data_IF_418826383252
#
_entry.id   IF_418826383252
#
_cell.length_a   1.000
_cell.length_b   1.000
_cell.length_c   1.000
_cell.angle_alpha   90.00
_cell.angle_beta   90.00
_cell.angle_gamma   90.00
#
_symmetry.space_group_name_H-M   'P 1'
#
loop_
_entity.id
_entity.type
_entity.pdbx_description
1 polymer ?
#
# COMPACT_ATOMS: atom_id res chain seq x y z
N UNK A 1 -0.39 -4.97 12.89
CA UNK A 1 -0.66 -5.29 11.44
C UNK A 1 -0.22 -6.87 11.37
N UNK A 2 0.50 -7.32 11.39
CA UNK A 2 1.37 -8.71 11.49
C UNK A 2 0.29 -9.55 12.16
N UNK A 3 -0.16 -9.00 13.31
CA UNK A 3 -1.06 -10.20 13.81
C UNK A 3 -2.38 -10.23 13.18
N UNK A 4 -2.88 -9.65 12.33
CA UNK A 4 -4.47 -9.58 11.73
C UNK A 4 -4.00 -10.42 10.53
N UNK A 5 -2.80 -10.11 9.87
CA UNK A 5 -2.51 -10.92 8.60
C UNK A 5 -2.89 -12.66 9.06
N UNK A 6 -1.62 -12.75 9.99
CA UNK A 6 -1.92 -14.06 10.81
C UNK A 6 -3.13 -14.44 11.24
N UNK A 7 -4.13 -14.05 11.37
CA UNK A 7 -4.95 -13.92 12.16
C UNK A 7 -6.54 -14.42 10.57
N UNK A 8 -5.41 -13.51 9.62
CA UNK A 8 -6.35 -14.12 8.23
C UNK A 8 -5.63 -15.55 7.65
N UNK A 9 -4.60 -15.67 8.16
CA UNK A 9 -3.99 -17.01 7.52
C UNK A 9 -2.72 -16.77 6.76
N UNK A 10 -2.21 -16.04 6.20
CA UNK A 10 -0.76 -15.36 6.11
C UNK A 10 0.17 -15.56 6.99
N UNK A 11 1.30 -15.98 6.06
CA UNK A 11 2.44 -16.20 6.57
C UNK A 11 3.16 -14.71 6.28
N UNK A 12 3.42 -14.51 7.05
CA UNK A 12 4.14 -13.10 7.46
C UNK A 12 5.01 -13.29 7.53
N UNK A 13 5.82 -12.39 6.33
CA UNK A 13 7.25 -12.48 6.01
C UNK A 13 8.06 -10.73 6.07
N UNK A 14 8.73 -10.49 7.60
CA UNK A 14 8.91 -9.30 7.65
C UNK A 14 10.65 -9.24 7.32
N UNK A 15 10.76 -8.10 6.52
CA UNK A 15 12.43 -7.48 6.41
C UNK A 15 12.49 -6.38 6.30
N UNK A 16 13.31 -5.96 7.66
CA UNK A 16 13.24 -4.91 8.15
C UNK A 16 15.03 -4.19 8.32
N UNK A 17 15.56 -5.05 8.19
CA UNK A 17 17.19 -4.16 8.41
C UNK A 17 17.99 -3.88 6.96
N UNK A 18 18.55 -3.26 6.81
CA UNK A 18 19.25 -2.35 5.73
C UNK A 18 19.69 -3.46 4.99
N UNK A 19 20.83 -4.24 5.79
CA UNK A 19 21.88 -5.32 5.44
C UNK A 19 20.50 -6.42 4.42
N UNK A 20 19.95 -6.94 5.26
CA UNK A 20 18.50 -7.60 4.56
C UNK A 20 18.16 -7.30 2.86
N UNK A 21 17.68 -6.16 3.22
CA UNK A 21 17.25 -4.98 2.12
C UNK A 21 18.63 -4.91 0.75
N UNK A 22 19.59 -4.58 1.29
CA UNK A 22 20.37 -4.37 0.31
C UNK A 22 21.37 -5.71 -0.28
N UNK A 23 21.20 -6.92 0.27
CA UNK A 23 21.43 -8.43 -0.04
C UNK A 23 20.05 -8.69 -1.20
N UNK A 24 20.80 -8.34 -2.50
CA UNK A 24 19.25 -8.08 -3.43
C UNK A 24 19.16 -9.87 -3.93
N UNK A 25 19.89 -10.57 -3.23
CA UNK A 25 19.91 -12.05 -3.91
C UNK A 25 18.44 -12.28 -2.75
N UNK A 26 19.31 -12.62 -1.01
CA UNK A 26 18.02 -12.93 -0.38
C UNK A 26 16.85 -11.91 -0.65
N UNK A 27 16.94 -10.35 -0.71
CA UNK A 27 15.36 -9.94 -0.83
C UNK A 27 14.40 -10.20 -1.84
N UNK A 28 15.32 -10.37 -3.26
CA UNK A 28 13.92 -10.82 -4.44
C UNK A 28 13.88 -11.93 -3.87
N UNK A 29 14.46 -13.18 -3.08
CA UNK A 29 14.15 -14.55 -3.31
C UNK A 29 12.97 -14.83 -2.15
N UNK A 30 13.11 -13.77 -0.95
CA UNK A 30 11.77 -13.56 -0.46
C UNK A 30 10.75 -13.19 -0.78
N UNK A 31 10.67 -11.80 -1.96
CA UNK A 31 9.33 -10.98 -2.53
C UNK A 31 8.93 -12.44 -3.59
N UNK A 32 10.24 -13.62 -4.01
CA UNK A 32 9.50 -14.07 -5.18
C UNK A 32 8.63 -15.28 -4.14
N UNK A 33 8.75 -15.54 -3.04
CA UNK A 33 8.25 -16.87 -1.97
C UNK A 33 6.43 -15.74 -1.85
N UNK A 34 6.48 -14.76 -1.86
CA UNK A 34 5.78 -13.88 -1.16
C UNK A 34 4.53 -14.03 -2.48
N UNK A 35 2.87 -14.35 -2.33
CA UNK A 35 1.66 -14.11 -3.06
C UNK A 35 0.83 -12.81 -2.71
N UNK A 36 1.11 -12.18 -1.53
CA UNK A 36 0.90 -11.11 -1.70
C UNK A 36 1.93 -10.08 -0.85
N UNK A 37 2.18 -8.64 -1.73
CA UNK A 37 2.74 -7.77 -1.29
C UNK A 37 2.30 -6.70 -0.63
N UNK A 38 1.71 -6.27 0.52
CA UNK A 38 1.78 -4.56 0.36
C UNK A 38 2.77 -3.65 0.64
N UNK A 39 2.64 -2.50 -0.53
CA UNK A 39 3.41 -1.37 -0.46
C UNK A 39 3.57 -0.17 0.00
N UNK A 40 3.88 1.05 1.06
CA UNK A 40 3.15 2.09 0.82
C UNK A 40 4.48 2.78 0.09
N UNK A 41 4.20 4.07 -0.51
CA UNK A 41 5.29 4.99 -1.59
C UNK A 41 6.67 4.40 -1.59
N UNK A 42 7.37 4.71 -2.41
CA UNK A 42 9.09 4.05 -2.42
C UNK A 42 9.36 3.33 -2.23
N UNK A 43 8.99 2.23 -1.17
CA UNK A 43 9.89 1.33 -0.41
C UNK A 43 9.48 0.16 -0.66
N UNK A 44 8.47 -0.33 -1.67
CA UNK A 44 7.94 -1.52 -1.90
C UNK A 44 7.79 -1.53 -3.21
N UNK A 45 7.31 -0.46 -4.16
CA UNK A 45 6.99 -0.92 -5.30
C UNK A 45 7.50 -1.26 -6.11
N UNK A 46 9.14 -0.65 -6.50
CA UNK A 46 9.98 -1.20 -7.38
C UNK A 46 10.20 -2.48 -7.63
N UNK A 47 9.85 -3.26 -6.24
CA UNK A 47 10.37 -4.73 -5.46
C UNK A 47 9.38 -5.71 -6.10
N UNK A 48 8.47 -5.12 -6.57
CA UNK A 48 7.02 -5.52 -7.26
C UNK A 48 7.53 -6.74 -8.45
N UNK A 49 9.19 -6.06 -8.94
CA UNK A 49 9.41 -6.90 -10.38
C UNK A 49 9.75 -8.35 -9.83
N UNK A 50 9.77 -8.57 -8.23
CA UNK A 50 10.66 -9.79 -8.10
C UNK A 50 9.16 -10.93 -7.58
N UNK A 51 8.08 -10.06 -7.65
CA UNK A 51 6.53 -11.15 -7.61
C UNK A 51 6.57 -12.24 -8.22
N UNK A 52 5.96 -13.43 -8.21
CA UNK A 52 5.68 -14.42 -9.17
C UNK A 52 4.67 -13.66 -9.72
N UNK A 53 4.32 -14.43 -10.76
CA UNK A 53 3.28 -14.28 -11.74
C UNK A 53 1.82 -14.93 -11.51
N UNK A 54 0.81 -13.96 -11.15
CA UNK A 54 -0.39 -13.75 -10.61
C UNK A 54 -1.05 -13.72 -9.01
N UNK A 55 0.78 -13.13 -8.76
CA UNK A 55 0.54 -12.27 -6.99
C UNK A 55 0.31 -11.42 -7.12
N UNK A 56 -0.66 -10.86 -5.70
CA UNK A 56 -1.18 -9.52 -5.81
C UNK A 56 -0.79 -8.31 -5.19
N UNK A 57 0.04 -7.08 -5.80
CA UNK A 57 0.62 -6.18 -5.45
C UNK A 57 -0.77 -5.26 -4.63
N UNK A 58 -0.67 -4.75 -2.97
CA UNK A 58 -1.37 -4.05 -2.74
C UNK A 58 -0.58 -2.87 -2.33
N UNK A 59 -1.12 -1.66 -3.02
CA UNK A 59 -0.67 -0.21 -3.15
C UNK A 59 -1.24 0.75 -2.01
N UNK A 60 -0.51 1.01 -1.36
CA UNK A 60 -1.42 1.86 0.08
C UNK A 60 -0.98 3.22 -0.58
N UNK A 61 -2.13 4.17 -0.92
CA UNK A 61 -2.01 5.26 -1.21
C UNK A 61 -2.23 6.49 -0.20
N UNK A 62 -1.38 7.19 -0.37
CA UNK A 62 -1.24 8.39 0.81
C UNK A 62 -2.35 9.42 0.35
N UNK A 63 -2.69 10.47 0.87
CA UNK A 63 -3.56 11.63 1.22
C UNK A 63 -3.13 12.25 0.10
N UNK A 64 -4.13 12.57 -1.41
CA UNK A 64 -3.21 13.68 -2.09
C UNK A 64 -2.90 13.15 -3.56
N UNK A 65 -2.42 11.23 -3.12
CA UNK A 65 -2.36 11.05 -4.46
C UNK A 65 -3.17 9.71 -4.57
N UNK A 66 -4.36 10.23 -4.55
CA UNK A 66 -5.99 9.27 -4.48
C UNK A 66 -6.08 9.46 -5.85
N UNK A 67 -5.98 10.46 -6.83
CA UNK A 67 -6.00 10.91 -8.01
C UNK A 67 -5.15 10.33 -8.78
N UNK A 68 -5.54 10.32 -10.47
CA UNK A 68 -4.37 9.51 -11.25
C UNK A 68 -3.86 10.86 -11.98
N UNK A 69 -2.78 11.46 -11.14
CA UNK A 69 -1.88 12.83 -10.91
C UNK A 69 -0.51 12.24 -11.27
N UNK A 70 -0.13 10.99 -11.11
CA UNK A 70 0.95 10.63 -10.68
C UNK A 70 1.36 8.81 -11.39
N UNK A 71 2.30 8.66 -12.57
CA UNK A 71 2.83 7.37 -12.66
C UNK A 71 3.80 7.36 -11.86
N UNK A 72 4.11 7.15 -10.39
CA UNK A 72 4.56 6.56 -9.28
C UNK A 72 3.82 6.04 -8.66
N UNK A 73 2.28 6.02 -9.07
CA UNK A 73 1.39 5.18 -8.06
C UNK A 73 0.21 4.64 -9.08
N UNK A 74 0.99 4.29 -10.70
CA UNK A 74 0.79 3.52 -11.06
C UNK A 74 0.32 1.74 -11.00
N UNK A 75 -0.59 1.27 -11.47
CA UNK A 75 -0.76 0.01 -11.82
C UNK A 75 0.57 -1.29 -12.23
N UNK A 76 0.98 -2.12 -11.47
CA UNK A 76 1.99 -2.73 -12.50
C UNK A 76 1.95 -2.82 -13.74
N UNK A 77 2.58 -2.70 -14.83
CA UNK A 77 3.02 -2.88 -16.27
C UNK A 77 2.11 -3.76 -16.77
N UNK A 78 1.18 -4.13 -17.51
CA UNK A 78 0.41 -5.15 -18.06
C UNK A 78 0.58 -6.40 -18.36
N UNK A 79 2.08 -6.68 -18.39
CA UNK A 79 2.93 -7.33 -18.99
C UNK A 79 3.27 -8.28 -17.52
N UNK A 80 3.25 -7.99 -16.55
CA UNK A 80 3.89 -8.86 -15.58
C UNK A 80 3.02 -9.58 -14.87
N UNK A 81 1.72 -9.84 -15.34
CA UNK A 81 0.74 -10.45 -15.02
C UNK A 81 0.49 -10.78 -13.06
N UNK A 82 0.67 -9.68 -12.68
CA UNK A 82 0.47 -9.16 -11.53
C UNK A 82 -0.87 -8.54 -11.55
N UNK A 83 -1.74 -9.31 -10.52
CA UNK A 83 -3.15 -8.67 -9.89
C UNK A 83 -2.50 -7.51 -8.85
N UNK A 84 -3.49 -5.71 -9.14
CA UNK A 84 -3.67 -4.66 -8.36
C UNK A 84 -5.09 -4.83 -7.68
N UNK A 85 -4.37 -4.08 -6.10
CA UNK A 85 -5.10 -3.54 -5.22
C UNK A 85 -4.84 -2.07 -4.66
N UNK A 86 -6.00 -1.30 -4.71
CA UNK A 86 -5.79 -0.43 -3.78
C UNK A 86 -6.22 -0.03 -2.51
N UNK A 87 -5.67 0.48 -1.80
CA UNK A 87 -5.75 1.01 -0.22
C UNK A 87 -5.63 2.22 -0.22
N UNK A 88 -6.92 3.08 -0.63
CA UNK A 88 -6.92 4.69 -0.28
C UNK A 88 -7.37 5.15 0.71
N UNK A 89 -6.11 5.79 1.59
CA UNK A 89 -6.23 6.02 2.96
C UNK A 89 -7.64 7.43 2.99
N UNK A 90 -8.27 7.61 4.39
CA UNK A 90 -9.41 7.95 4.35
C UNK A 90 -8.22 9.49 5.53
N UNK A 91 -8.80 10.63 5.49
CA UNK A 91 -8.55 11.88 6.44
C UNK A 91 -7.78 11.60 8.03
N UNK A 92 -9.02 10.61 8.23
CA UNK A 92 -7.88 10.01 9.55
C UNK A 92 -7.65 9.27 9.84
N UNK A 93 -6.92 9.14 8.58
CA UNK A 93 -5.35 7.65 8.90
C UNK A 93 -4.05 8.68 8.46
N UNK A 94 -4.12 10.16 8.52
CA UNK A 94 -3.19 10.35 8.21
C UNK A 94 -2.60 11.31 9.69
N UNK A 95 -1.47 11.32 10.17
CA UNK A 95 -1.08 12.00 11.12
C UNK A 95 -1.44 13.64 11.17
N UNK A 96 -1.55 13.94 9.86
CA UNK A 96 -2.02 15.58 9.71
C UNK A 96 -3.20 15.77 9.79
N UNK A 97 -3.80 14.51 10.54
CA UNK A 97 -5.30 15.39 11.57
C UNK A 97 -4.94 16.12 12.62
N UNK A 98 -3.77 15.38 13.28
CA UNK A 98 -3.61 15.91 14.54
C UNK A 98 -3.20 17.79 14.56
N UNK A 99 -2.76 17.41 13.25
CA UNK A 99 -2.07 19.28 12.88
C UNK A 99 -2.78 20.24 12.72
N UNK A 100 -4.19 19.90 11.45
CA UNK A 100 -4.65 20.47 10.91
C UNK A 100 -6.25 20.35 11.76
N UNK A 101 -6.55 19.47 11.48
CA UNK A 101 -7.69 18.54 12.49
C UNK A 101 -8.62 18.16 11.29
N UNK A 102 -9.71 17.52 11.67
CA UNK A 102 -10.09 16.65 10.04
C UNK A 102 -11.06 17.22 9.08
N UNK A 103 -11.43 18.45 9.71
CA UNK A 103 -12.62 19.67 8.70
C UNK A 103 -11.35 20.45 7.78
N UNK A 104 -10.00 20.32 7.81
CA UNK A 104 -9.20 21.38 7.22
C UNK A 104 -9.21 20.91 5.87
N UNK A 105 -8.90 21.95 5.31
CA UNK A 105 -8.73 21.63 3.90
C UNK A 105 -8.26 20.58 3.19
N UNK A 106 -6.81 21.02 3.60
CA UNK A 106 -5.31 20.48 3.65
C UNK A 106 -5.88 18.75 3.60
N UNK A 107 -6.94 18.02 4.56
CA UNK A 107 -7.19 16.38 4.65
C UNK A 107 -8.94 16.39 3.87
N UNK A 108 -9.45 17.20 3.34
CA UNK A 108 -10.90 17.13 2.52
C UNK A 108 -10.54 17.60 1.55
N UNK A 109 -10.10 18.34 0.77
CA UNK A 109 -9.90 18.73 -0.78
C UNK A 109 -8.31 18.42 -1.37
N UNK A 110 -7.79 17.50 -1.14
CA UNK A 110 -6.35 17.16 -1.24
C UNK A 110 -6.13 17.63 -2.61
N UNK A 111 -6.79 17.43 -3.31
CA UNK A 111 -6.96 18.10 -5.45
C UNK A 111 -6.30 19.29 -5.27
N UNK A 112 -7.10 20.28 -4.27
CA UNK A 112 -7.07 22.16 -4.38
C UNK A 112 -5.64 22.19 -4.38
N UNK A 113 -4.69 21.25 -3.25
CA UNK A 113 -3.38 21.13 -3.64
C UNK A 113 -1.95 21.06 -4.77
N UNK A 114 -2.89 19.41 -5.39
CA UNK A 114 -2.52 19.45 -6.79
C UNK A 114 -2.52 20.61 -7.68
N UNK A 115 -3.57 20.84 -7.67
CA UNK A 115 -4.35 22.15 -8.64
C UNK A 115 -3.35 23.24 -8.36
N UNK A 116 -3.46 23.69 -7.30
CA UNK A 116 -2.33 25.33 -6.88
C UNK A 116 -1.04 25.21 -7.21
N UNK A 117 -0.26 23.46 -6.35
CA UNK A 117 1.39 23.71 -6.36
C UNK A 117 1.71 22.92 -7.06
N UNK A 118 0.94 21.95 -7.89
CA UNK A 118 1.45 20.59 -8.56
C UNK A 118 1.96 19.72 -8.06
N UNK A 119 2.89 18.34 -8.33
CA UNK A 119 3.43 17.13 -8.17
C UNK A 119 4.35 18.07 -6.48
N UNK A 120 5.03 18.67 -6.66
CA UNK A 120 5.87 19.31 -5.92
C UNK A 120 5.24 19.79 -4.09
N UNK A 121 4.05 20.55 -4.50
CA UNK A 121 3.22 20.86 -3.35
C UNK A 121 2.68 19.59 -2.92
N UNK A 122 2.26 18.80 -3.61
CA UNK A 122 1.28 17.65 -3.02
C UNK A 122 2.39 16.44 -2.10
N UNK A 123 3.86 16.32 -2.76
CA UNK A 123 4.48 15.39 -2.41
C UNK A 123 5.16 16.06 -1.09
N UNK A 124 5.44 17.40 -1.31
CA UNK A 124 5.60 18.20 -0.03
C UNK A 124 4.78 18.18 1.19
N UNK A 125 3.58 18.04 0.44
CA UNK A 125 2.35 17.98 1.76
C UNK A 125 2.41 16.70 2.56
N UNK A 126 2.05 15.87 1.61
CA UNK A 126 1.27 14.31 1.64
C UNK A 126 2.52 13.35 0.99
N UNK A 127 3.82 13.77 1.17
CA UNK A 127 4.81 12.39 1.24
C UNK A 127 5.70 12.72 2.68
N UNK A 128 6.25 14.16 2.62
CA UNK A 128 7.09 14.05 3.93
C UNK A 128 6.84 15.10 5.00
N UNK A 129 5.34 15.16 5.32
CA UNK A 129 4.53 15.44 6.34
C UNK A 129 3.70 14.29 6.81
N UNK A 130 3.32 13.77 6.44
CA UNK A 130 2.33 12.76 7.02
C UNK A 130 3.25 11.33 7.11
N UNK A 131 2.36 10.84 8.41
CA UNK A 131 2.65 9.30 8.44
C UNK A 131 1.30 9.03 8.34
N UNK A 132 1.48 7.30 7.60
CA UNK A 132 0.78 6.43 7.46
C UNK A 132 -0.16 5.71 8.57
N UNK A 133 -1.50 5.79 9.10
CA UNK A 133 -2.11 5.15 10.25
C UNK A 133 -3.22 4.36 9.88
N UNK A 134 -3.06 3.22 8.90
CA UNK A 134 -3.97 2.69 8.41
C UNK A 134 -5.07 1.46 9.78
N UNK A 135 -6.20 2.16 9.46
CA UNK A 135 -7.56 1.71 9.61
C UNK A 135 -6.85 0.25 9.51
N UNK A 136 -6.82 -0.56 10.35
CA UNK A 136 -6.96 -1.97 10.10
C UNK A 136 -8.24 -3.12 10.05
N UNK A 137 -9.40 -2.49 10.02
CA UNK A 137 -10.61 -2.89 9.48
C UNK A 137 -10.74 -3.01 7.98
N UNK A 138 -10.38 -1.80 7.76
CA UNK A 138 -10.63 -1.61 6.18
C UNK A 138 -9.59 -2.18 5.49
N UNK A 139 -8.25 -1.97 6.10
CA UNK A 139 -7.33 -2.72 5.41
C UNK A 139 -7.18 -4.08 5.48
N UNK A 140 -7.71 -4.94 6.36
CA UNK A 140 -8.06 -6.41 6.69
C UNK A 140 -9.25 -6.87 5.49
N UNK A 141 -9.99 -5.92 5.33
CA UNK A 141 -11.05 -5.94 3.92
C UNK A 141 -10.33 -5.91 2.38
N UNK A 142 -9.08 -5.08 2.70
CA UNK A 142 -8.69 -4.68 0.99
C UNK A 142 -7.21 -6.81 1.47
N UNK A 143 -6.78 -6.93 2.04
CA UNK A 143 -6.20 -8.28 2.57
C UNK A 143 -7.20 -9.32 2.37
N UNK A 144 -8.27 -9.69 2.39
CA UNK A 144 -9.12 -10.57 2.63
C UNK A 144 -9.89 -10.58 0.61
N UNK A 145 -9.28 -9.50 -0.31
CA UNK A 145 -9.60 -9.51 -1.50
C UNK A 145 -8.26 -10.00 -2.20
N UNK A 146 -7.09 -9.47 -1.26
CA UNK A 146 -5.96 -10.47 -1.77
C UNK A 146 -5.87 -11.69 -2.10
N UNK A 147 -6.29 -11.94 -0.68
CA UNK A 147 -6.59 -13.67 -0.50
C UNK A 147 -7.62 -14.63 -1.77
N UNK A 148 -8.69 -14.04 -2.35
CA UNK A 148 -10.00 -14.03 -3.39
C UNK A 148 -8.66 -14.35 -4.50
N UNK A 149 -8.01 -13.11 -4.70
CA UNK A 149 -7.36 -13.14 -5.91
C UNK A 149 -6.65 -13.93 -6.19
N UNK A 150 -5.51 -14.42 -4.94
CA UNK A 150 -4.29 -15.95 -5.12
C UNK A 150 -5.57 -16.80 -5.53
N UNK A 151 -6.97 -17.02 -4.93
CA UNK A 151 -7.51 -18.63 -4.75
C UNK A 151 -7.43 -19.19 -3.67
N UNK A 152 -7.04 -18.75 -2.36
CA UNK A 152 -6.12 -18.59 -0.47
C UNK A 152 -7.90 -18.66 0.40
N UNK A 153 -8.50 -17.54 -0.18
CA UNK A 153 -9.94 -17.20 0.33
C UNK A 153 -10.64 -18.53 0.88
N UNK A 154 -10.76 -18.90 2.34
CA UNK A 154 -11.74 -19.95 2.50
C UNK A 154 -12.71 -19.10 3.55
N UNK A 155 -13.72 -19.41 2.75
CA UNK A 155 -15.52 -18.81 3.94
C UNK A 155 -15.34 -19.72 5.19
N UNK A 156 -14.84 -18.96 6.44
CA UNK A 156 -15.44 -19.97 7.61
C UNK A 156 -16.37 -19.14 7.65
N UNK A 157 -17.23 -18.77 7.57
CA UNK A 157 -18.93 -18.85 7.81
C UNK A 157 -19.88 -20.08 7.27
N UNK A 158 -18.60 -21.49 6.57
CA UNK A 158 -19.56 -22.20 5.64
C UNK A 158 -18.95 -23.51 6.09
N UNK A 159 -18.27 -23.86 7.23
CA UNK A 159 -17.12 -24.61 8.12
C UNK A 159 -17.88 -25.62 9.26
#
# INVERSE_FOLDING_TARGET
>A
MVKMMEELGFRVIIVSSADEMSNVEKFSHAINSCSVMPGAHEAGLANEVFLPDGAVMVQVKPLGFQWDVDSFYSEPPPGMGLKYLEYIMQPDESSLVDEYGLDHSLLQDTASVAAEGGYDATRKMYLHKQDLRLDLRRFRETLIEALRLVGRYKDVANS
#
